data_IF_169882439232
#
_entry.id   IF_169882439232
#
_cell.length_a   1.000
_cell.length_b   1.000
_cell.length_c   1.000
_cell.angle_alpha   90.00
_cell.angle_beta   90.00
_cell.angle_gamma   90.00
#
_symmetry.space_group_name_H-M   'P 1'
#
loop_
_entity.id
_entity.type
_entity.pdbx_description
1 polymer ?
#
# COMPACT_ATOMS: atom_id res chain seq x y z
N UNK A 1 -11.67 6.46 -17.27
CA UNK A 1 -10.29 6.15 -16.81
C UNK A 1 -10.15 6.42 -15.30
N UNK A 2 -10.20 4.94 -14.30
CA UNK A 2 -9.97 5.24 -13.09
C UNK A 2 -8.05 5.38 -12.81
N UNK A 3 -7.81 5.67 -11.97
CA UNK A 3 -6.26 5.47 -11.40
C UNK A 3 -6.31 5.04 -9.79
N UNK A 4 -5.89 3.87 -9.34
CA UNK A 4 -5.94 3.23 -8.37
C UNK A 4 -4.23 3.50 -7.43
N UNK A 5 -4.01 4.40 -6.81
CA UNK A 5 -2.85 4.42 -6.19
C UNK A 5 -3.00 3.71 -4.58
N UNK A 6 -2.37 1.93 -4.81
CA UNK A 6 -2.52 1.26 -3.41
C UNK A 6 -0.98 1.53 -3.09
N UNK A 7 -1.03 2.16 -1.95
CA UNK A 7 0.29 2.68 -0.92
C UNK A 7 0.01 1.70 0.69
N UNK A 8 1.18 1.60 1.01
CA UNK A 8 1.31 0.27 2.05
C UNK A 8 1.97 1.08 3.29
N UNK A 9 2.37 0.95 4.49
CA UNK A 9 2.45 2.19 5.18
C UNK A 9 4.42 1.77 5.82
N UNK A 10 4.77 0.82 4.65
CA UNK A 10 6.00 0.58 5.04
C UNK A 10 6.58 0.88 3.74
N UNK A 11 8.11 1.30 3.65
CA UNK A 11 8.32 1.50 2.38
C UNK A 11 8.72 0.36 1.29
N UNK A 12 9.08 -0.84 1.63
CA UNK A 12 9.45 -1.80 0.84
C UNK A 12 8.25 -3.39 1.35
N UNK A 13 8.40 -4.15 0.13
CA UNK A 13 7.51 -5.38 0.67
C UNK A 13 8.41 -6.40 0.83
N UNK A 14 8.70 -6.89 2.19
CA UNK A 14 9.73 -7.64 2.35
C UNK A 14 10.06 -9.03 1.68
N UNK A 15 8.67 -9.53 1.22
CA UNK A 15 8.07 -10.38 0.24
C UNK A 15 8.44 -10.23 -1.05
N UNK A 16 9.47 -9.46 -1.41
CA UNK A 16 9.94 -8.44 -2.35
C UNK A 16 9.45 -9.00 -3.65
N UNK A 17 9.80 -10.44 -4.08
CA UNK A 17 9.53 -11.31 -5.20
C UNK A 17 8.57 -12.25 -5.05
N UNK A 18 8.37 -12.70 -6.14
CA UNK A 18 6.94 -13.55 -6.48
C UNK A 18 7.23 -14.64 -6.01
N UNK A 19 8.24 -15.39 -5.89
CA UNK A 19 8.88 -16.73 -5.30
C UNK A 19 8.76 -16.43 -4.16
N UNK A 20 8.88 -15.58 -3.36
CA UNK A 20 8.94 -15.39 -1.37
C UNK A 20 8.13 -14.98 -1.31
N UNK A 21 6.90 -14.32 -1.90
CA UNK A 21 5.61 -14.09 -1.90
C UNK A 21 4.58 -15.24 -2.08
N UNK A 22 4.69 -16.19 -3.09
CA UNK A 22 4.16 -17.58 -2.86
C UNK A 22 4.53 -18.59 -2.08
N UNK A 23 5.75 -18.91 -1.86
CA UNK A 23 6.35 -19.25 -0.78
C UNK A 23 5.98 -18.89 0.58
N UNK A 24 5.35 -17.51 0.91
CA UNK A 24 5.08 -17.66 2.18
C UNK A 24 3.31 -17.30 2.65
N UNK A 25 2.58 -17.57 1.22
CA UNK A 25 1.29 -18.08 1.24
C UNK A 25 1.42 -19.08 1.10
N UNK A 26 1.68 -20.33 0.52
CA UNK A 26 1.81 -21.47 0.62
C UNK A 26 1.99 -22.24 2.05
N UNK A 27 3.23 -22.21 2.30
CA UNK A 27 3.70 -22.58 3.89
C UNK A 27 2.58 -21.80 5.02
N UNK A 28 1.97 -20.67 4.82
CA UNK A 28 0.97 -20.06 5.44
C UNK A 28 -0.10 -21.29 5.38
N UNK A 29 -1.07 -21.43 4.40
CA UNK A 29 -2.30 -21.97 3.84
C UNK A 29 -1.83 -23.95 4.07
N UNK A 30 -0.57 -24.46 4.05
CA UNK A 30 -0.65 -25.62 3.51
C UNK A 30 -0.06 -26.38 4.23
N UNK A 31 0.83 -25.93 5.24
CA UNK A 31 1.71 -26.23 6.43
C UNK A 31 1.28 -25.42 7.41
N UNK A 32 3.28 -24.23 7.68
CA UNK A 32 3.10 -23.84 9.28
C UNK A 32 3.91 -22.67 8.85
N UNK A 33 3.51 -21.38 9.16
CA UNK A 33 4.63 -19.63 8.73
C UNK A 33 6.23 -20.58 9.82
N UNK A 34 5.77 -21.11 10.68
CA UNK A 34 7.07 -20.99 11.43
C UNK A 34 8.28 -22.17 10.10
N UNK A 35 7.81 -23.00 8.98
CA UNK A 35 8.42 -23.47 8.49
C UNK A 35 9.43 -22.52 7.50
N UNK A 36 8.23 -21.58 6.84
CA UNK A 36 9.37 -20.17 6.00
C UNK A 36 9.64 -20.04 6.75
N UNK A 37 9.26 -19.21 8.14
CA UNK A 37 10.62 -18.30 8.80
C UNK A 37 11.98 -19.23 8.62
N UNK A 38 11.76 -20.26 9.20
CA UNK A 38 12.77 -21.41 9.17
C UNK A 38 13.64 -21.54 8.20
N UNK A 39 12.96 -21.87 6.94
CA UNK A 39 13.88 -21.44 5.30
C UNK A 39 14.62 -20.03 5.18
N UNK A 40 13.89 -19.17 5.85
CA UNK A 40 14.75 -18.13 5.49
C UNK A 40 16.24 -17.87 6.77
N UNK A 41 15.72 -18.10 7.97
CA UNK A 41 17.50 -18.27 8.83
C UNK A 41 18.04 -19.20 8.08
N UNK A 42 17.66 -20.61 7.68
CA UNK A 42 18.72 -21.59 7.21
C UNK A 42 19.16 -21.14 5.59
N UNK A 43 18.76 -20.41 4.87
CA UNK A 43 18.87 -19.46 3.27
C UNK A 43 19.73 -17.88 4.25
N UNK A 44 20.03 -17.51 5.02
CA UNK A 44 20.64 -16.57 5.49
C UNK A 44 19.84 -14.98 5.05
N UNK A 45 18.74 -15.26 4.60
CA UNK A 45 17.70 -13.95 4.59
C UNK A 45 17.01 -13.26 5.84
N UNK A 46 18.03 -13.33 6.79
CA UNK A 46 17.98 -12.42 8.50
C UNK A 46 17.34 -11.01 8.36
N UNK A 47 17.67 -10.37 6.85
CA UNK A 47 17.14 -9.09 6.90
C UNK A 47 15.77 -8.71 6.30
N UNK A 48 15.38 -10.10 5.47
CA UNK A 48 13.48 -10.27 5.20
C UNK A 48 13.02 -10.23 6.62
N UNK A 49 13.65 -11.13 7.90
CA UNK A 49 12.51 -11.03 9.12
C UNK A 49 12.61 -9.95 9.73
N UNK A 50 13.68 -9.10 9.72
CA UNK A 50 14.21 -7.69 10.33
C UNK A 50 12.98 -6.45 9.49
N UNK A 51 12.92 -6.52 8.19
CA UNK A 51 12.09 -5.47 7.56
C UNK A 51 10.54 -6.19 8.04
N UNK A 52 10.34 -7.61 8.04
CA UNK A 52 9.17 -8.19 8.46
C UNK A 52 8.42 -8.00 9.98
N UNK A 53 9.16 -7.56 10.46
CA UNK A 53 9.52 -7.48 11.95
C UNK A 53 9.15 -5.86 12.31
N UNK A 54 9.95 -4.50 11.21
CA UNK A 54 9.86 -3.50 11.24
C UNK A 54 8.83 -2.97 10.74
N UNK A 55 8.02 -3.67 9.79
CA UNK A 55 6.74 -3.55 9.53
C UNK A 55 5.70 -3.63 10.16
N UNK A 56 5.44 -4.66 11.72
CA UNK A 56 4.79 -4.80 12.43
C UNK A 56 4.23 -3.14 13.24
N UNK A 57 4.07 -2.50 12.85
CA UNK A 57 3.52 -1.14 14.15
C UNK A 57 2.37 -0.50 13.94
N UNK A 58 1.98 -0.49 15.55
CA UNK A 58 0.87 0.39 15.78
C UNK A 58 1.15 1.64 15.61
N UNK A 59 0.29 2.26 14.75
CA UNK A 59 0.23 3.93 14.14
C UNK A 59 -1.07 4.50 14.88
N UNK A 60 -0.63 5.72 15.10
CA UNK A 60 -1.33 6.96 15.98
C UNK A 60 -2.73 7.11 15.07
N UNK A 61 -2.66 7.63 13.70
CA UNK A 61 -3.71 7.83 12.79
C UNK A 61 -3.16 6.94 10.99
N UNK A 62 -4.16 6.90 10.37
CA UNK A 62 -4.22 6.52 8.64
C UNK A 62 -3.63 8.27 8.49
N UNK A 63 -3.70 9.20 8.95
CA UNK A 63 -4.07 10.35 8.60
C UNK A 63 -2.46 11.20 9.12
N UNK A 64 -1.96 10.49 9.83
CA UNK A 64 -0.21 11.07 10.20
C UNK A 64 0.68 10.16 9.75
N UNK A 65 0.41 9.36 9.06
CA UNK A 65 1.53 8.36 8.42
C UNK A 65 1.94 8.76 6.90
N UNK A 66 3.15 8.29 6.44
CA UNK A 66 3.40 8.25 5.14
C UNK A 66 3.10 7.08 4.85
N UNK A 67 2.73 6.99 3.76
CA UNK A 67 2.72 5.86 2.53
C UNK A 67 3.64 5.47 1.70
N UNK A 68 3.82 4.33 0.90
CA UNK A 68 4.91 4.00 -0.62
C UNK A 68 3.97 2.83 -1.41
N UNK A 69 4.05 3.33 -2.61
CA UNK A 69 3.60 1.88 -3.47
C UNK A 69 4.53 0.62 -3.35
N UNK A 70 5.54 1.07 -2.91
CA UNK A 70 6.55 -0.43 -2.63
C UNK A 70 6.93 -0.96 -3.60
N UNK A 71 6.20 -0.91 -4.78
CA UNK A 71 6.12 -1.51 -6.13
C UNK A 71 6.16 -0.58 -6.87
N UNK A 72 6.86 -0.65 -8.21
CA UNK A 72 7.72 0.24 -9.51
C UNK A 72 6.52 0.33 -10.04
N UNK A 73 6.30 1.62 -11.16
CA UNK A 73 5.27 1.40 -12.42
C UNK A 73 5.56 2.77 -12.92
N UNK A 74 5.29 2.35 -14.55
CA UNK A 74 5.68 3.67 -15.70
C UNK A 74 5.08 4.72 -15.07
N UNK A 75 5.83 5.92 -16.04
CA UNK A 75 6.07 6.87 -15.91
C UNK A 75 6.09 7.59 -17.24
N UNK A 76 5.38 7.49 -18.67
CA UNK A 76 5.13 7.46 -20.20
C UNK A 76 6.17 5.90 -20.50
N UNK A 77 7.13 5.85 -21.25
CA UNK A 77 7.64 5.16 -22.00
C UNK A 77 8.89 4.47 -21.18
N UNK A 78 9.62 5.68 -21.12
CA UNK A 78 11.10 5.69 -20.51
C UNK A 78 11.44 5.34 -18.79
N UNK A 79 10.27 5.73 -18.21
CA UNK A 79 10.80 5.94 -17.21
C UNK A 79 9.53 5.00 -15.90
N UNK A 80 10.76 4.24 -15.11
CA UNK A 80 9.70 4.12 -13.86
C UNK A 80 9.86 4.79 -12.89
N UNK A 81 9.25 4.91 -11.42
CA UNK A 81 8.73 5.80 -10.64
C UNK A 81 8.26 4.50 -9.82
N UNK A 82 9.08 5.36 -8.28
CA UNK A 82 7.77 4.50 -6.98
C UNK A 82 6.81 6.10 -6.66
N UNK A 83 5.91 5.66 -5.93
CA UNK A 83 4.98 6.95 -5.21
C UNK A 83 5.07 7.37 -4.08
N UNK A 84 5.02 7.70 -3.29
CA UNK A 84 4.69 8.13 -1.81
C UNK A 84 4.01 9.14 -1.28
N UNK A 85 2.73 9.22 -0.38
CA UNK A 85 2.28 10.01 0.16
C UNK A 85 2.83 10.21 1.64
N UNK A 86 2.55 12.06 1.78
CA UNK A 86 3.56 12.41 3.33
C UNK A 86 2.92 12.99 3.68
N UNK A 87 2.36 13.09 5.17
CA UNK A 87 1.19 13.66 5.51
C UNK A 87 1.58 15.14 6.27
N UNK A 88 1.21 16.19 5.57
CA UNK A 88 1.63 17.46 5.74
C UNK A 88 0.42 18.14 6.78
N UNK A 89 -0.51 17.34 6.99
CA UNK A 89 -1.34 18.12 8.38
C UNK A 89 -0.34 18.84 9.74
N UNK A 90 -0.71 19.71 9.96
CA UNK A 90 -0.60 20.78 11.60
C UNK A 90 -1.01 19.49 12.79
N UNK A 91 -1.88 19.22 12.79
CA UNK A 91 -2.73 18.52 13.44
C UNK A 91 -1.87 17.04 13.74
N UNK A 92 -1.90 16.48 14.76
CA UNK A 92 -1.08 14.81 15.09
C UNK A 92 -2.01 14.39 15.68
N UNK A 93 -2.67 12.96 15.31
CA UNK A 93 -3.30 12.27 16.61
C UNK A 93 -1.82 11.65 17.69
N UNK A 94 -2.91 11.42 18.79
CA UNK A 94 -2.02 10.84 19.88
C UNK A 94 -2.37 9.22 19.89
N UNK A 95 -1.26 7.73 19.86
CA UNK A 95 -2.05 6.79 20.20
C UNK A 95 -2.85 6.49 21.61
N UNK A 96 -3.75 5.59 21.65
CA UNK A 96 -4.04 5.20 22.85
C UNK A 96 -3.84 4.75 23.57
N UNK A 97 -4.12 4.83 25.34
CA UNK A 97 -3.80 4.03 25.69
C UNK A 97 -3.91 2.29 25.67
N UNK A 98 -5.59 2.24 25.31
CA UNK A 98 -5.62 1.25 24.95
C UNK A 98 -6.05 1.18 23.61
N UNK A 99 -5.63 0.53 22.50
CA UNK A 99 -5.94 0.15 21.14
C UNK A 99 -7.04 -0.51 20.81
N UNK A 100 -8.08 0.06 20.76
CA UNK A 100 -9.58 -0.61 20.58
C UNK A 100 -9.51 -0.96 19.18
N UNK A 101 -10.71 -1.87 18.59
CA UNK A 101 -11.12 -2.59 16.80
C UNK A 101 -10.38 -1.16 16.29
N UNK A 102 -11.26 -0.19 16.70
CA UNK A 102 -11.84 0.85 16.20
C UNK A 102 -10.92 1.74 16.34
N UNK A 103 -9.74 2.12 17.20
CA UNK A 103 -8.84 3.47 17.17
C UNK A 103 -8.42 4.24 15.92
N UNK A 104 -8.03 3.65 14.97
CA UNK A 104 -8.26 4.06 13.86
C UNK A 104 -9.01 5.13 13.48
N UNK A 105 -10.63 4.64 13.38
CA UNK A 105 -11.42 5.32 12.36
C UNK A 105 -11.60 6.31 13.59
N UNK A 106 -11.50 6.03 14.78
CA UNK A 106 -11.69 7.33 16.26
C UNK A 106 -10.80 8.38 15.93
N UNK A 107 -9.33 7.91 15.66
CA UNK A 107 -8.99 8.96 15.42
C UNK A 107 -8.91 9.92 14.22
N UNK A 108 -9.25 9.15 12.73
CA UNK A 108 -9.65 9.76 12.01
C UNK A 108 -10.98 11.16 11.81
N UNK A 109 -11.95 10.50 12.84
CA UNK A 109 -13.22 11.07 13.24
C UNK A 109 -12.72 12.13 13.51
N UNK A 110 -12.25 11.53 14.31
CA UNK A 110 -11.99 13.21 15.78
C UNK A 110 -11.06 14.17 14.80
N UNK A 111 -9.88 13.94 13.98
CA UNK A 111 -8.94 15.00 13.30
C UNK A 111 -10.53 15.71 12.12
N UNK A 112 -10.77 14.41 11.37
CA UNK A 112 -11.74 14.85 10.43
C UNK A 112 -12.67 16.19 10.41
N UNK A 113 -13.40 16.18 12.09
CA UNK A 113 -14.53 16.84 12.19
C UNK A 113 -14.23 18.11 12.36
N UNK A 114 -12.97 18.63 12.32
CA UNK A 114 -12.94 19.98 12.74
C UNK A 114 -11.86 20.29 11.70
N UNK A 115 -10.74 19.43 10.88
CA UNK A 115 -9.58 19.92 10.27
C UNK A 115 -9.56 19.29 8.44
N UNK A 116 -8.91 19.75 7.85
CA UNK A 116 -8.61 19.12 6.85
C UNK A 116 -7.42 18.10 7.08
N UNK A 117 -7.35 16.75 6.55
CA UNK A 117 -5.96 16.40 6.51
C UNK A 117 -5.31 16.42 4.91
N UNK A 118 -4.02 16.49 5.21
CA UNK A 118 -3.14 16.91 3.97
C UNK A 118 -1.59 15.99 3.28
N UNK A 119 -1.78 15.82 2.33
CA UNK A 119 -0.40 15.30 1.90
C UNK A 119 0.05 15.58 0.52
N UNK A 120 1.59 15.68 0.94
CA UNK A 120 2.33 15.84 -0.53
C UNK A 120 2.21 14.42 -0.71
N UNK A 121 1.85 14.93 -2.36
CA UNK A 121 2.05 13.37 -3.29
C UNK A 121 3.10 13.49 -4.10
N UNK A 122 4.21 12.47 -4.00
CA UNK A 122 5.63 12.46 -4.19
C UNK A 122 5.76 11.43 -5.14
N UNK A 123 6.47 11.38 -6.03
CA UNK A 123 7.34 10.87 -7.12
C UNK A 123 8.83 10.44 -6.97
N UNK A 124 9.11 9.43 -7.05
CA UNK A 124 10.80 8.85 -6.93
C UNK A 124 11.09 8.52 -8.65
N UNK A 125 12.05 8.61 -8.82
CA UNK A 125 12.38 8.39 -10.37
C UNK A 125 13.22 7.23 -10.22
N UNK A 126 13.35 6.26 -11.05
CA UNK A 126 14.72 5.15 -11.25
C UNK A 126 15.83 5.95 -11.85
N UNK A 127 16.81 5.52 -11.04
CA UNK A 127 18.07 6.49 -11.56
C UNK A 127 18.99 4.86 -11.83
N UNK A 128 18.99 4.03 -11.58
CA UNK A 128 19.32 3.09 -11.32
C UNK A 128 18.98 1.04 -11.39
N UNK A 129 18.75 0.78 -12.77
CA UNK A 129 17.99 -0.68 -12.85
C UNK A 129 18.40 -1.66 -11.99
N UNK A 130 19.88 -1.69 -11.68
CA UNK A 130 20.76 -2.85 -11.02
C UNK A 130 20.01 -2.56 -9.46
N UNK A 131 20.77 -1.32 -8.90
CA UNK A 131 20.38 -0.91 -7.39
C UNK A 131 18.75 -0.74 -7.05
N UNK A 132 18.07 -0.44 -7.80
CA UNK A 132 16.71 -0.17 -7.83
C UNK A 132 15.84 -1.26 -8.70
N UNK A 133 15.93 -2.51 -8.44
CA UNK A 133 15.33 -3.32 -9.36
C UNK A 133 13.51 -3.45 -9.03
N UNK A 134 13.69 -3.61 -10.58
CA UNK A 134 11.61 -3.61 -10.50
C UNK A 134 11.07 -5.16 -10.21
N UNK A 135 11.97 -6.06 -10.67
CA UNK A 135 11.56 -7.32 -10.35
C UNK A 135 11.68 -7.67 -8.99
N UNK A 136 12.09 -6.68 -7.93
CA UNK A 136 12.06 -7.07 -6.30
C UNK A 136 11.64 -6.18 -5.65
N UNK A 137 10.53 -5.88 -4.96
CA UNK A 137 9.92 -4.41 -4.26
C UNK A 137 10.03 -4.73 -3.03
N UNK A 138 11.39 -5.73 -2.14
CA UNK A 138 11.98 -5.94 -1.23
C UNK A 138 13.59 -5.11 -0.96
N UNK A 139 14.31 -4.37 -2.03
CA UNK A 139 14.96 -3.52 -2.42
C UNK A 139 14.52 -1.99 -2.22
N UNK A 140 14.64 -1.25 -1.01
CA UNK A 140 14.54 -0.10 -1.03
C UNK A 140 15.20 1.03 -2.51
N UNK A 141 14.32 1.58 -2.60
CA UNK A 141 15.34 2.37 -4.15
C UNK A 141 15.88 3.90 -2.37
N UNK A 142 17.07 4.06 -2.63
CA UNK A 142 17.83 4.77 -1.73
C UNK A 142 17.13 6.46 -2.12
N UNK A 143 16.63 7.13 -0.99
CA UNK A 143 16.20 8.25 -1.17
C UNK A 143 17.41 9.60 -1.12
N UNK A 144 18.55 9.17 -0.79
CA UNK A 144 20.02 10.07 -1.43
C UNK A 144 20.36 10.17 -2.68
N UNK A 145 19.90 9.18 -3.26
CA UNK A 145 20.71 8.62 -5.10
C UNK A 145 19.42 9.36 -5.54
N UNK A 146 17.66 9.18 -5.07
CA UNK A 146 16.69 9.35 -6.09
C UNK A 146 15.49 9.42 -5.31
N UNK A 147 15.91 10.98 -5.01
CA UNK A 147 14.94 11.33 -4.15
C UNK A 147 13.41 11.58 -4.18
N UNK A 148 12.59 11.67 -3.77
CA UNK A 148 11.24 12.12 -3.45
C UNK A 148 10.57 13.66 -4.19
N UNK A 149 10.08 13.49 -5.29
CA UNK A 149 9.76 15.14 -5.84
C UNK A 149 8.50 15.42 -5.53
N UNK A 150 7.95 16.33 -5.01
CA UNK A 150 6.67 16.74 -4.72
C UNK A 150 5.90 17.22 -6.15
N UNK A 151 4.87 16.19 -6.36
CA UNK A 151 4.05 16.37 -7.74
C UNK A 151 2.74 16.50 -7.55
N UNK A 152 2.03 16.63 -6.29
CA UNK A 152 1.05 17.40 -6.01
C UNK A 152 0.44 17.19 -4.46
N UNK A 153 -0.57 17.92 -4.30
CA UNK A 153 -1.22 17.82 -2.62
C UNK A 153 -2.18 17.34 -2.57
N UNK A 154 -2.57 16.16 -1.79
CA UNK A 154 -3.63 15.43 -1.80
C UNK A 154 -4.45 16.01 -0.69
N UNK A 155 -5.75 16.82 -0.87
CA UNK A 155 -6.27 17.25 0.43
C UNK A 155 -7.95 16.25 0.64
N UNK A 156 -8.14 16.28 1.76
CA UNK A 156 -9.41 15.33 2.21
C UNK A 156 -10.26 16.49 3.42
N UNK A 157 -11.09 16.87 2.64
CA UNK A 157 -11.29 17.88 3.53
C UNK A 157 -12.31 17.49 4.87
N UNK A 158 -12.43 18.73 6.02
CA UNK A 158 -13.40 17.86 7.13
C UNK A 158 -14.54 17.47 7.03
N UNK A 159 -14.83 16.61 7.56
CA UNK A 159 -16.13 15.55 6.89
C UNK A 159 -16.65 14.78 8.31
N UNK A 160 -17.93 14.07 8.17
CA UNK A 160 -18.26 13.59 8.96
C UNK A 160 -18.68 12.08 8.12
N UNK A 161 -17.64 10.71 8.39
CA UNK A 161 -17.49 9.84 7.55
C UNK A 161 -17.82 8.61 8.17
N UNK A 162 -18.08 8.33 9.15
CA UNK A 162 -18.28 7.33 9.91
C UNK A 162 -20.16 7.29 9.80
N UNK A 163 -20.69 6.83 8.84
CA UNK A 163 -21.99 6.72 8.57
C UNK A 163 -22.48 5.34 8.05
N UNK A 164 -23.57 4.39 8.27
CA UNK A 164 -23.84 3.30 7.95
C UNK A 164 -23.37 3.46 5.95
N UNK A 165 -23.91 4.46 5.28
CA UNK A 165 -23.83 4.03 4.27
C UNK A 165 -22.57 4.36 3.37
N UNK A 166 -21.43 4.84 4.00
CA UNK A 166 -19.95 5.02 3.67
C UNK A 166 -19.53 3.36 4.49
N UNK A 167 -19.97 2.82 5.37
CA UNK A 167 -19.44 1.66 5.66
C UNK A 167 -19.50 0.91 5.14
N UNK A 168 -20.96 0.23 4.16
CA UNK A 168 -21.35 0.32 3.34
C UNK A 168 -20.83 0.01 1.33
N UNK A 169 -20.25 1.26 1.89
CA UNK A 169 -19.57 1.70 -0.07
C UNK A 169 -18.30 1.42 0.53
N UNK A 170 -17.64 1.57 1.14
CA UNK A 170 -16.40 0.77 1.94
C UNK A 170 -16.07 -0.38 1.64
N UNK A 171 -17.31 -1.62 2.21
CA UNK A 171 -17.52 -2.80 1.26
C UNK A 171 -17.78 -3.24 0.21
N UNK A 172 -18.18 -2.55 -0.84
CA UNK A 172 -18.72 -3.08 -1.96
C UNK A 172 -17.18 -1.99 -2.69
N UNK A 173 -16.33 -1.10 -2.60
CA UNK A 173 -15.18 -0.53 -3.36
C UNK A 173 -14.67 -1.59 -3.75
N UNK A 174 -13.57 -1.24 -4.70
CA UNK A 174 -12.59 -2.01 -5.22
C UNK A 174 -11.44 -1.17 -5.37
N UNK A 175 -10.64 -1.88 -5.12
CA UNK A 175 -8.96 -1.09 -6.04
C UNK A 175 -7.94 -1.59 -6.65
N UNK A 176 -7.27 -1.30 -7.88
CA UNK A 176 -6.31 -2.49 -8.25
C UNK A 176 -5.39 -1.69 -8.95
N UNK A 177 -4.20 -2.83 -8.99
CA UNK A 177 -3.15 -1.75 -9.70
C UNK A 177 -3.19 -1.67 -11.52
N UNK A 178 -4.23 -2.49 -11.28
CA UNK A 178 -4.56 -2.67 -13.08
C UNK A 178 -5.25 -1.26 -13.34
N UNK A 179 -5.86 -0.52 -12.29
CA UNK A 179 -6.81 0.48 -12.33
C UNK A 179 -5.52 1.80 -13.05
N UNK A 180 -4.93 1.77 -13.66
CA UNK A 180 -4.29 2.94 -14.48
C UNK A 180 -4.44 3.34 -15.78
N UNK A 181 -3.73 4.37 -15.72
CA UNK A 181 -3.23 4.92 -17.19
C UNK A 181 -2.47 3.90 -18.17
N UNK A 182 -2.11 3.46 -19.46
CA UNK A 182 -0.91 3.14 -19.83
C UNK A 182 0.16 3.69 -19.57
N UNK A 183 0.38 4.98 -19.62
CA UNK A 183 1.84 5.65 -18.96
C UNK A 183 2.06 5.44 -17.25
N UNK A 184 1.02 5.07 -16.80
CA UNK A 184 1.38 5.04 -15.30
C UNK A 184 1.16 3.02 -14.86
N UNK A 185 1.02 2.64 -15.72
CA UNK A 185 0.70 1.32 -15.80
C UNK A 185 1.52 0.16 -14.84
N UNK A 186 1.22 -0.13 -13.40
CA UNK A 186 2.00 -1.33 -13.03
C UNK A 186 2.94 -2.39 -12.93
N UNK A 187 4.46 -2.57 -12.63
CA UNK A 187 5.25 -3.24 -13.14
C UNK A 187 5.80 -3.82 -12.53
N UNK A 188 6.91 -5.02 -12.71
CA UNK A 188 7.21 -5.81 -11.81
C UNK A 188 5.99 -7.02 -11.43
N UNK A 189 6.90 -8.01 -10.89
CA UNK A 189 6.64 -9.20 -11.02
C UNK A 189 5.44 -9.18 -9.98
N UNK A 190 5.70 -8.91 -8.40
CA UNK A 190 4.44 -8.13 -7.65
C UNK A 190 3.13 -7.77 -8.52
N UNK A 191 3.09 -6.97 -8.85
CA UNK A 191 2.15 -6.06 -9.44
C UNK A 191 1.77 -6.90 -10.02
N UNK A 192 2.38 -7.49 -11.65
CA UNK A 192 1.76 -8.56 -12.32
C UNK A 192 0.71 -9.83 -11.54
N UNK A 193 1.66 -10.18 -10.40
CA UNK A 193 0.83 -10.99 -9.12
C UNK A 193 -0.27 -10.02 -8.87
N UNK A 194 -0.37 -9.23 -8.37
CA UNK A 194 -1.25 -8.56 -7.78
C UNK A 194 -2.77 -7.86 -8.39
N UNK A 195 -2.09 -7.63 -9.62
CA UNK A 195 -3.15 -7.21 -10.82
C UNK A 195 -4.19 -8.54 -10.42
N UNK A 196 -3.65 -9.95 -11.04
CA UNK A 196 -4.74 -11.32 -10.94
C UNK A 196 -5.10 -11.23 -9.57
N UNK A 197 -4.26 -11.34 -8.34
CA UNK A 197 -5.08 -11.66 -7.37
C UNK A 197 -6.33 -10.76 -6.67
N UNK A 198 -5.98 -9.57 -6.99
CA UNK A 198 -7.33 -8.12 -7.20
C UNK A 198 -8.32 -8.37 -8.22
N UNK A 199 -7.64 -8.48 -9.01
CA UNK A 199 -9.16 -8.76 -9.77
C UNK A 199 -10.05 -10.52 -9.29
N UNK A 200 -9.14 -11.39 -9.02
CA UNK A 200 -9.75 -12.70 -8.44
C UNK A 200 -10.60 -12.49 -6.98
N UNK A 201 -9.77 -12.01 -6.19
CA UNK A 201 -10.60 -11.59 -4.63
C UNK A 201 -11.60 -10.52 -5.06
N UNK A 202 -11.84 -9.63 -5.61
CA UNK A 202 -13.01 -8.42 -5.82
C UNK A 202 -14.11 -9.43 -6.83
N UNK A 203 -14.03 -10.38 -7.22
CA UNK A 203 -14.78 -10.93 -8.48
C UNK A 203 -15.91 -12.12 -7.16
N UNK A 204 -14.91 -12.94 -6.44
CA UNK A 204 -15.15 -13.47 -5.43
C UNK A 204 -16.09 -12.99 -3.83
N UNK A 205 -15.59 -11.96 -3.85
CA UNK A 205 -16.05 -11.23 -2.67
C UNK A 205 -17.51 -10.34 -3.18
N UNK A 206 -17.28 -9.90 -3.90
CA UNK A 206 -18.73 -9.40 -4.81
C UNK A 206 -19.59 -10.60 -5.22
N UNK A 207 -19.34 -11.52 -5.30
CA UNK A 207 -20.09 -12.87 -5.98
C UNK A 207 -20.34 -13.32 -4.41
N UNK A 208 -20.29 -13.10 -3.74
CA UNK A 208 -20.22 -13.58 -2.13
C UNK A 208 -21.44 -12.99 -1.55
N UNK A 209 -20.88 -11.60 -1.39
CA UNK A 209 -21.64 -10.56 -0.72
C UNK A 209 -23.32 -10.28 -1.87
N UNK A 210 -23.23 -10.89 -2.45
CA UNK A 210 -24.46 -10.19 -3.54
C UNK A 210 -24.68 -9.17 -4.22
N UNK A 211 -23.32 -8.50 -4.61
CA UNK A 211 -23.23 -6.77 -4.95
C UNK A 211 -22.69 -7.14 -6.25
N UNK A 212 -22.90 -5.73 -7.01
CA UNK A 212 -22.46 -5.67 -8.20
C UNK A 212 -21.26 -5.05 -7.81
N UNK A 213 -20.00 -5.53 -8.74
CA UNK A 213 -19.07 -4.44 -8.73
C UNK A 213 -19.26 -3.02 -9.76
N UNK A 214 -18.85 -2.18 -8.69
CA UNK A 214 -19.46 -0.49 -9.74
C UNK A 214 -18.18 -0.17 -9.49
N UNK A 215 -17.33 0.55 -10.68
CA UNK A 215 -16.43 1.33 -10.81
C UNK A 215 -16.96 3.00 -10.68
N UNK A 216 -15.94 3.84 -9.93
CA UNK A 216 -16.61 4.92 -9.90
C UNK A 216 -16.77 5.64 -10.86
N UNK A 217 -18.06 6.52 -11.69
CA UNK A 217 -18.24 7.59 -12.73
C UNK A 217 -17.83 8.92 -12.58
N UNK A 218 -17.09 9.02 -13.84
CA UNK A 218 -16.62 10.63 -13.73
C UNK A 218 -17.21 12.33 -13.23
#
# INVERSE_FOLDING_TARGET
ATQDFILMSYPVMPLGTVELFHDAVYYSIKWSPVVFLSRLVLTGNFHILNELRKARQNHTSPLDIRYWSTTPYLCGPDHSVKYSLVPTSLLKSSLPAQLTDNYLAENMEKHLAANEASFDFMMQVQKDPVQMPVEDAGVEWSEKEAPFIKIATLRIPSQMFRTLEREELAEDLSFSPAHSLADHQAIGGINRARVEMYRHLSEFRHKQNNKQLIEPEK
#
